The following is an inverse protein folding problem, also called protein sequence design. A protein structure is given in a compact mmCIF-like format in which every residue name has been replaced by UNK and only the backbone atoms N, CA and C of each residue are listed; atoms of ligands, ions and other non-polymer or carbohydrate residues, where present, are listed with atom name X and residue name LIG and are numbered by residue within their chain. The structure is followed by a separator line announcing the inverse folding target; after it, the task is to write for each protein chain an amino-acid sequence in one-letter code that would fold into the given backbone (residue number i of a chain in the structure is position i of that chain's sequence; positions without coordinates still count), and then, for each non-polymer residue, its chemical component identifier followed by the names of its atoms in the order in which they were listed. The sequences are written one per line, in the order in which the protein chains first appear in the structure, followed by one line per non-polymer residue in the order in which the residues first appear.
data_IF_377986123446
#
_entry.id   IF_377986123446
#
_cell.length_a   1.000
_cell.length_b   1.000
_cell.length_c   1.000
_cell.angle_alpha   90.00
_cell.angle_beta   90.00
_cell.angle_gamma   90.00
#
_symmetry.space_group_name_H-M   'P 1'
#
loop_
_entity.id
_entity.type
_entity.pdbx_description
1 polymer ?
#
# COMPACT_ATOMS: atom_id res chain seq x y z
N UNK A 1 63.46 51.34 2.57
CA UNK A 1 63.04 51.81 3.67
C UNK A 1 62.68 51.13 5.04
N UNK A 2 63.49 50.01 5.75
CA UNK A 2 63.39 48.70 6.64
C UNK A 2 62.89 49.45 8.07
N UNK A 3 61.36 49.68 8.13
CA UNK A 3 61.30 49.73 9.99
C UNK A 3 61.63 48.66 10.44
N UNK A 4 62.44 48.87 11.60
CA UNK A 4 62.44 47.59 12.95
C UNK A 4 61.21 47.91 13.67
N UNK A 5 60.32 46.81 14.12
CA UNK A 5 59.30 46.35 14.86
C UNK A 5 60.47 45.73 16.26
N UNK A 6 60.28 46.72 17.20
CA UNK A 6 61.03 46.16 18.60
C UNK A 6 60.30 45.46 19.27
N UNK A 7 60.41 43.87 19.61
CA UNK A 7 59.34 42.87 20.01
C UNK A 7 60.18 42.62 21.31
N UNK A 8 59.61 43.92 22.38
CA UNK A 8 59.60 43.45 24.12
C UNK A 8 58.33 42.53 24.68
N UNK A 9 58.76 40.98 23.96
CA UNK A 9 57.37 40.21 24.68
C UNK A 9 58.67 39.52 25.62
N UNK A 10 58.04 40.03 27.22
CA UNK A 10 58.51 39.15 28.69
C UNK A 10 57.93 37.74 28.33
N UNK A 11 58.26 36.82 28.33
CA UNK A 11 57.90 35.51 28.45
C UNK A 11 56.84 35.56 29.61
N UNK A 12 55.68 35.09 29.40
CA UNK A 12 53.87 35.36 30.46
C UNK A 12 54.63 34.52 32.05
N UNK A 13 55.71 33.33 31.50
CA UNK A 13 56.06 32.50 33.17
C UNK A 13 56.91 33.92 33.95
N UNK A 14 57.59 34.73 33.54
CA UNK A 14 58.37 36.26 34.01
C UNK A 14 56.96 37.30 34.68
N UNK A 15 56.29 37.58 33.78
CA UNK A 15 54.56 38.48 34.51
C UNK A 15 54.09 37.58 35.26
N UNK A 16 53.98 36.45 35.29
CA UNK A 16 53.03 35.25 36.54
C UNK A 16 54.18 35.50 37.89
N UNK A 17 55.40 35.24 37.68
CA UNK A 17 56.06 35.47 38.95
C UNK A 17 56.26 37.28 39.77
N UNK A 18 56.42 37.45 38.75
CA UNK A 18 56.13 39.53 39.09
C UNK A 18 54.64 39.77 39.62
N UNK A 19 53.78 39.11 39.11
CA UNK A 19 52.43 39.49 39.61
C UNK A 19 51.91 38.32 41.00
N UNK A 20 52.59 37.39 41.39
CA UNK A 20 52.67 36.40 42.68
C UNK A 20 53.60 37.50 43.32
N UNK A 21 54.89 38.32 43.55
CA UNK A 21 55.92 38.91 43.84
C UNK A 21 54.77 39.90 44.85
N UNK A 22 53.99 40.57 43.70
CA UNK A 22 53.17 41.74 43.97
C UNK A 22 52.07 41.54 45.04
N UNK A 23 51.70 40.42 44.63
CA UNK A 23 50.51 39.87 45.83
C UNK A 23 51.35 39.33 47.30
N UNK A 24 52.93 38.92 47.21
CA UNK A 24 53.20 38.49 47.96
C UNK A 24 53.64 40.30 49.55
N UNK A 25 54.19 41.15 48.53
CA UNK A 25 54.84 42.40 49.22
C UNK A 25 53.48 42.93 49.53
N UNK A 26 52.51 42.80 48.59
CA UNK A 26 50.88 43.25 49.54
C UNK A 26 50.39 42.02 50.85
N UNK A 27 50.44 40.83 50.72
CA UNK A 27 49.76 40.30 51.97
C UNK A 27 51.28 40.54 53.10
N UNK A 28 52.31 40.61 53.13
CA UNK A 28 53.29 41.14 53.92
C UNK A 28 52.81 42.48 54.64
N UNK A 29 53.06 43.39 53.46
CA UNK A 29 52.40 44.88 54.30
C UNK A 29 51.01 45.18 54.63
N UNK A 30 50.08 44.32 54.12
CA UNK A 30 48.99 44.26 55.18
C UNK A 30 49.07 43.54 56.14
N UNK A 31 50.17 42.62 56.33
CA UNK A 31 50.71 41.85 57.87
C UNK A 31 51.05 42.69 58.80
N UNK A 32 52.39 43.40 58.19
CA UNK A 32 53.08 44.38 58.96
C UNK A 32 52.17 45.76 59.55
N UNK A 33 51.42 46.40 58.39
CA UNK A 33 50.81 47.41 59.29
C UNK A 33 49.28 46.87 59.98
N UNK A 34 49.09 45.70 59.75
CA UNK A 34 47.60 45.33 60.96
C UNK A 34 47.71 44.77 62.13
N UNK A 35 48.04 46.13 62.86
CA UNK A 35 47.38 45.88 64.31
C UNK A 35 46.19 47.00 64.64
N UNK A 36 45.28 45.92 64.64
CA UNK A 36 43.93 47.05 65.24
C UNK A 36 43.24 47.47 64.00
N UNK A 37 41.91 46.57 64.05
CA UNK A 37 40.54 47.41 63.72
C UNK A 37 40.11 47.79 62.97
N UNK A 38 39.68 48.22 62.26
CA UNK A 38 38.57 48.94 61.09
C UNK A 38 39.30 49.88 60.43
N UNK A 39 40.55 49.76 59.30
CA UNK A 39 41.23 50.28 58.95
C UNK A 39 40.37 51.04 56.99
N UNK A 40 40.64 51.52 56.68
CA UNK A 40 40.06 51.83 55.21
C UNK A 40 40.53 51.12 53.88
N UNK A 41 41.19 50.09 54.51
CA UNK A 41 41.49 48.66 53.55
C UNK A 41 40.26 47.54 53.33
N UNK A 42 40.10 47.99 54.65
CA UNK A 42 38.50 47.05 54.61
C UNK A 42 37.62 47.47 53.24
N UNK A 43 37.10 48.41 53.21
CA UNK A 43 36.06 49.21 52.37
C UNK A 43 36.52 48.71 50.82
N UNK A 44 38.04 49.36 51.04
CA UNK A 44 38.02 48.75 49.57
C UNK A 44 38.72 47.37 48.94
N UNK A 45 38.49 46.85 49.86
CA UNK A 45 38.73 45.22 49.66
C UNK A 45 36.85 44.47 49.46
N UNK A 46 36.02 45.38 50.22
CA UNK A 46 34.77 44.95 50.05
C UNK A 46 34.04 45.65 48.76
N UNK A 47 34.63 46.84 48.23
CA UNK A 47 34.72 47.27 47.25
C UNK A 47 34.51 46.75 45.30
N UNK A 48 36.10 45.78 45.83
CA UNK A 48 36.49 46.05 44.53
C UNK A 48 35.95 43.75 44.40
N UNK A 49 36.04 43.37 45.31
CA UNK A 49 36.08 41.53 46.27
C UNK A 49 34.40 41.63 46.11
N UNK A 50 33.92 42.10 46.59
CA UNK A 50 31.91 42.18 46.24
C UNK A 50 31.47 41.72 44.79
N UNK A 51 31.93 42.69 44.37
CA UNK A 51 31.47 43.01 42.68
C UNK A 51 31.65 41.77 41.59
N UNK A 52 33.07 41.48 42.34
CA UNK A 52 33.39 40.26 41.52
C UNK A 52 33.13 39.21 41.42
N UNK A 53 32.74 38.80 42.95
CA UNK A 53 32.18 37.43 43.19
C UNK A 53 30.56 37.61 42.46
N UNK A 54 29.98 38.61 42.50
CA UNK A 54 28.46 38.53 42.12
C UNK A 54 29.05 38.04 40.31
N UNK A 55 29.79 38.58 40.13
CA UNK A 55 30.21 38.69 38.36
C UNK A 55 30.51 36.99 38.46
N UNK A 56 31.42 36.46 39.04
CA UNK A 56 31.96 34.88 38.59
C UNK A 56 30.59 34.53 39.13
N UNK A 57 29.62 34.22 40.00
CA UNK A 57 28.44 33.75 40.20
C UNK A 57 27.45 33.78 38.65
N UNK A 58 27.52 34.93 38.21
CA UNK A 58 26.54 35.00 37.23
C UNK A 58 26.98 34.24 35.96
N UNK A 59 28.26 34.64 35.90
CA UNK A 59 28.97 33.69 34.63
C UNK A 59 28.63 32.40 35.12
N UNK A 60 28.85 31.64 35.94
CA UNK A 60 29.14 30.61 36.18
C UNK A 60 27.31 29.81 36.22
N UNK A 61 26.59 30.78 36.52
CA UNK A 61 24.95 30.13 36.39
C UNK A 61 24.53 30.53 35.06
N UNK A 62 25.07 31.55 34.17
CA UNK A 62 24.82 31.45 32.80
C UNK A 62 25.11 30.15 32.26
N UNK A 63 26.54 29.82 32.03
CA UNK A 63 26.95 28.68 31.27
C UNK A 63 26.74 27.01 31.86
N UNK A 64 26.32 27.05 33.33
CA UNK A 64 25.67 26.20 33.52
C UNK A 64 24.32 25.79 33.37
N UNK A 65 23.37 27.08 33.07
CA UNK A 65 22.01 27.21 32.54
C UNK A 65 22.22 26.54 30.73
N UNK A 66 23.10 27.10 29.86
CA UNK A 66 22.97 26.98 28.94
C UNK A 66 23.71 25.51 28.85
N UNK A 67 24.86 24.92 29.28
CA UNK A 67 25.15 23.53 28.96
C UNK A 67 23.61 22.43 29.70
N UNK A 68 22.86 22.90 30.53
CA UNK A 68 21.99 22.07 30.99
C UNK A 68 21.03 22.24 29.72
N UNK A 69 20.49 23.47 29.07
CA UNK A 69 19.99 23.93 27.57
C UNK A 69 20.07 22.99 26.30
N UNK A 70 21.80 22.92 26.81
CA UNK A 70 21.96 22.41 25.27
C UNK A 70 21.58 20.43 25.40
N UNK A 71 22.30 20.08 26.51
CA UNK A 71 21.70 18.63 26.62
C UNK A 71 20.11 18.18 26.58
N UNK A 72 19.54 19.40 27.11
CA UNK A 72 17.88 18.82 26.60
C UNK A 72 17.96 19.12 25.65
N UNK A 73 18.30 19.80 24.57
CA UNK A 73 17.73 20.20 23.34
C UNK A 73 18.76 18.95 22.75
N UNK A 74 19.24 18.35 22.94
CA UNK A 74 20.10 17.05 22.18
C UNK A 74 19.39 16.19 22.33
N UNK A 75 18.87 15.67 23.95
CA UNK A 75 18.22 14.61 24.59
C UNK A 75 17.23 14.63 23.29
N UNK A 76 16.01 15.66 23.56
CA UNK A 76 14.73 15.91 22.32
C UNK A 76 15.33 15.79 21.02
N UNK A 77 16.49 16.10 20.47
CA UNK A 77 16.81 15.68 19.15
C UNK A 77 16.83 13.81 18.77
N UNK A 78 17.62 13.20 20.27
CA UNK A 78 17.72 12.05 19.94
C UNK A 78 16.21 10.82 20.10
N UNK A 79 15.38 11.74 20.69
CA UNK A 79 14.40 10.89 21.14
C UNK A 79 13.35 11.45 19.95
N UNK A 80 12.93 12.67 19.23
CA UNK A 80 12.85 12.76 17.97
C UNK A 80 13.27 12.35 16.98
N UNK A 81 14.38 11.55 16.93
CA UNK A 81 14.81 10.99 16.06
C UNK A 81 14.36 9.43 16.12
N UNK A 82 13.95 8.81 17.35
CA UNK A 82 13.75 7.54 17.63
C UNK A 82 12.67 7.60 17.81
N UNK A 83 11.41 8.58 17.61
CA UNK A 83 10.04 8.00 18.03
C UNK A 83 10.00 8.56 16.00
N UNK A 84 10.76 9.17 15.65
CA UNK A 84 10.38 8.94 14.01
C UNK A 84 10.87 8.13 13.38
N UNK A 85 12.00 6.71 13.36
CA UNK A 85 12.37 5.58 13.79
C UNK A 85 11.21 4.73 13.46
N UNK A 86 10.72 4.96 14.97
CA UNK A 86 9.25 3.75 15.63
C UNK A 86 8.59 4.16 14.30
N UNK A 87 7.53 5.37 14.28
CA UNK A 87 6.87 6.07 13.49
C UNK A 87 6.87 5.24 12.33
N UNK A 88 8.32 5.45 11.80
CA UNK A 88 8.44 4.34 9.90
C UNK A 88 8.42 3.08 10.02
N UNK A 89 8.64 2.67 11.51
CA UNK A 89 8.69 1.52 11.33
C UNK A 89 7.47 0.70 11.57
N UNK A 90 6.54 0.57 12.23
CA UNK A 90 4.84 0.58 12.48
C UNK A 90 4.33 1.27 11.89
N UNK A 91 4.52 2.06 10.39
CA UNK A 91 4.01 2.16 9.30
C UNK A 91 4.12 0.63 8.85
N UNK A 92 5.41 0.29 8.39
CA UNK A 92 5.91 -0.38 7.75
C UNK A 92 5.72 -1.61 7.84
N UNK A 93 5.72 -1.91 9.18
CA UNK A 93 4.69 -3.26 9.83
C UNK A 93 2.99 -3.24 9.63
N UNK A 94 2.53 -2.05 9.69
CA UNK A 94 1.15 -1.54 9.58
C UNK A 94 0.93 -2.19 7.77
N UNK A 95 1.64 -1.77 7.40
CA UNK A 95 1.56 -1.66 5.66
C UNK A 95 1.60 -3.39 5.48
N UNK A 96 2.34 -4.10 5.81
CA UNK A 96 2.61 -5.29 5.94
C UNK A 96 1.57 -6.05 6.31
N UNK A 97 0.99 -6.11 7.68
CA UNK A 97 -0.16 -6.40 8.06
C UNK A 97 -1.26 -6.31 7.03
N UNK A 98 -1.33 -5.24 6.71
CA UNK A 98 -2.54 -4.91 5.63
C UNK A 98 -2.85 -5.93 4.67
N UNK A 99 -1.62 -6.05 3.68
CA UNK A 99 -1.17 -6.39 2.42
C UNK A 99 -1.33 -7.94 3.08
N UNK A 100 -1.25 -8.81 4.04
CA UNK A 100 -1.63 -10.54 4.71
C UNK A 100 -2.62 -10.09 4.42
N UNK A 101 -4.08 -9.22 5.50
CA UNK A 101 -5.07 -9.43 5.36
C UNK A 101 -6.34 -9.39 4.40
N UNK A 102 -5.41 -8.43 3.03
CA UNK A 102 -6.37 -8.70 2.02
C UNK A 102 -5.82 -9.91 1.32
N UNK A 103 -4.52 -10.61 1.23
CA UNK A 103 -3.86 -12.14 0.87
C UNK A 103 -4.64 -13.04 2.01
N UNK A 104 -5.36 -12.67 2.69
CA UNK A 104 -6.19 -13.97 3.91
C UNK A 104 -7.40 -13.72 2.78
N UNK A 105 -8.46 -12.42 2.71
CA UNK A 105 -9.59 -12.66 2.35
C UNK A 105 -9.28 -12.81 0.71
N UNK A 106 -8.36 -12.56 -0.19
CA UNK A 106 -8.37 -12.92 -1.36
C UNK A 106 -8.69 -14.71 -1.17
N UNK A 107 -7.44 -15.62 -0.36
CA UNK A 107 -7.69 -16.44 -0.59
C UNK A 107 -8.87 -17.67 -0.26
N UNK A 108 -9.68 -17.03 1.25
CA UNK A 108 -11.20 -17.18 1.67
C UNK A 108 -12.14 -17.19 0.32
N UNK A 109 -12.04 -16.16 -0.17
CA UNK A 109 -12.93 -15.66 -1.60
C UNK A 109 -12.76 -17.50 -2.11
N UNK A 110 -11.74 -17.41 -2.57
CA UNK A 110 -11.10 -18.50 -3.33
C UNK A 110 -11.40 -20.33 -3.21
N UNK A 111 -11.60 -20.08 -1.90
CA UNK A 111 -11.67 -21.42 -1.12
C UNK A 111 -13.74 -21.17 -1.23
N UNK A 112 -14.10 -20.54 -0.85
CA UNK A 112 -15.32 -20.41 -1.15
C UNK A 112 -15.92 -20.93 -2.20
N UNK A 113 -15.35 -20.26 -3.39
CA UNK A 113 -15.42 -20.55 -4.90
C UNK A 113 -15.20 -21.90 -5.61
N UNK A 114 -14.18 -22.25 -4.59
CA UNK A 114 -14.02 -24.10 -4.86
C UNK A 114 -15.01 -24.75 -4.58
N UNK A 115 -15.48 -24.66 -3.16
CA UNK A 115 -16.54 -25.13 -2.63
C UNK A 115 -18.04 -25.01 -3.45
N UNK A 116 -18.23 -23.93 -4.06
CA UNK A 116 -19.39 -23.77 -4.62
C UNK A 116 -19.91 -24.51 -6.02
N UNK A 117 -18.55 -25.13 -6.42
CA UNK A 117 -17.94 -25.67 -7.86
C UNK A 117 -17.50 -26.93 -7.35
N UNK A 118 -18.52 -27.59 -6.70
CA UNK A 118 -17.32 -29.15 -6.21
C UNK A 118 -16.71 -29.80 -7.50
N UNK A 119 -17.69 -30.09 -8.67
CA UNK A 119 -17.55 -31.40 -9.27
C UNK A 119 -16.76 -30.61 -10.26
N UNK A 120 -16.05 -30.04 -10.89
CA UNK A 120 -15.06 -29.41 -11.74
C UNK A 120 -13.33 -29.56 -11.30
N UNK A 121 -12.22 -30.35 -11.74
CA UNK A 121 -11.38 -29.86 -11.67
C UNK A 121 -10.88 -28.40 -11.60
N UNK A 122 -10.15 -27.35 -10.61
CA UNK A 122 -9.50 -26.48 -10.73
C UNK A 122 -8.04 -26.75 -10.32
N UNK A 123 -7.60 -25.58 -10.78
CA UNK A 123 -6.11 -25.34 -10.49
C UNK A 123 -6.25 -23.41 -10.39
N UNK A 124 -5.19 -23.63 -8.85
CA UNK A 124 -5.08 -21.71 -8.48
C UNK A 124 -4.31 -21.21 -9.21
N UNK A 125 -4.44 -19.99 -10.13
CA UNK A 125 -2.89 -19.13 -10.48
C UNK A 125 -2.97 -17.21 -9.84
N UNK A 126 -2.03 -17.12 -10.18
CA UNK A 126 -2.08 -15.91 -10.12
C UNK A 126 -1.85 -14.61 -10.97
N UNK A 127 -2.62 -13.78 -11.29
CA UNK A 127 -2.73 -12.76 -12.35
C UNK A 127 -0.78 -11.87 -12.24
N UNK A 128 -0.54 -12.31 -13.07
CA UNK A 128 1.27 -11.66 -13.12
C UNK A 128 1.20 -10.76 -14.25
N UNK A 129 0.11 -10.51 -15.26
CA UNK A 129 0.36 -8.89 -15.67
C UNK A 129 -0.84 -8.75 -16.39
N UNK A 130 -1.18 -7.59 -16.88
CA UNK A 130 -2.43 -7.41 -17.67
C UNK A 130 -2.36 -6.96 -18.85
N UNK A 131 -2.99 -6.43 -19.79
CA UNK A 131 -3.19 -5.44 -21.05
C UNK A 131 -2.99 -3.97 -20.56
N UNK A 132 -2.69 -3.00 -21.28
CA UNK A 132 -2.60 -1.45 -20.85
C UNK A 132 -3.90 -1.41 -20.88
N UNK A 133 -4.54 -1.14 -19.57
CA UNK A 133 -5.73 -0.20 -19.22
C UNK A 133 -6.19 -0.32 -17.91
N UNK A 134 -7.48 0.05 -17.71
CA UNK A 134 -8.07 0.18 -16.39
C UNK A 134 -8.34 -1.12 -16.05
N UNK A 135 -8.76 -1.90 -16.60
CA UNK A 135 -9.56 -3.44 -16.47
C UNK A 135 -8.66 -4.86 -17.17
N UNK A 136 -9.00 -5.43 -16.17
CA UNK A 136 -8.35 -7.11 -16.80
C UNK A 136 -9.06 -7.18 -18.17
N UNK A 137 -8.97 -6.96 -19.05
CA UNK A 137 -9.78 -7.43 -20.06
C UNK A 137 -8.85 -8.57 -20.72
N UNK A 138 -7.63 -8.61 -20.55
CA UNK A 138 -6.52 -9.70 -21.06
C UNK A 138 -5.89 -9.44 -20.47
N UNK A 139 -5.28 -10.76 -19.95
CA UNK A 139 -4.34 -10.62 -18.62
C UNK A 139 -3.75 -12.23 -18.84
N UNK A 140 -2.69 -12.19 -17.95
CA UNK A 140 -1.63 -13.05 -17.96
C UNK A 140 -1.57 -13.51 -16.44
N UNK A 141 -1.65 -15.33 -16.64
CA UNK A 141 -1.85 -15.99 -15.29
C UNK A 141 -0.69 -16.70 -15.57
N UNK A 142 0.66 -17.58 -13.81
CA UNK A 142 1.26 -17.59 -13.63
C UNK A 142 1.29 -19.38 -13.70
N UNK A 143 0.32 -20.03 -14.51
CA UNK A 143 0.44 -21.13 -14.72
C UNK A 143 0.10 -21.56 -16.10
N UNK A 144 0.49 -22.83 -16.50
CA UNK A 144 0.54 -22.96 -18.08
C UNK A 144 0.22 -24.71 -18.35
N UNK A 145 0.74 -24.94 -19.25
CA UNK A 145 0.78 -26.42 -19.93
C UNK A 145 1.20 -27.52 -19.52
N UNK A 146 2.17 -27.08 -18.38
CA UNK A 146 2.98 -27.89 -16.82
C UNK A 146 2.04 -27.79 -15.73
N UNK A 147 1.16 -27.53 -15.66
CA UNK A 147 -0.12 -27.41 -14.62
C UNK A 147 -1.06 -28.12 -15.10
N UNK A 148 -1.24 -28.64 -16.35
CA UNK A 148 -2.68 -28.99 -16.88
C UNK A 148 -3.68 -28.13 -17.88
N UNK A 149 -3.19 -26.35 -17.86
CA UNK A 149 -3.97 -25.61 -18.31
C UNK A 149 -3.41 -25.98 -19.76
N UNK A 150 -4.75 -25.55 -20.25
CA UNK A 150 -5.16 -25.71 -21.94
C UNK A 150 -5.72 -24.69 -22.17
N UNK A 151 -5.91 -24.67 -24.08
CA UNK A 151 -6.88 -23.70 -24.38
C UNK A 151 -8.02 -23.78 -24.56
N UNK A 152 -8.82 -23.20 -24.08
CA UNK A 152 -10.75 -22.76 -24.30
C UNK A 152 -11.17 -23.57 -22.74
N UNK A 153 -9.87 -23.71 -21.91
CA UNK A 153 -10.35 -23.91 -20.04
C UNK A 153 -11.47 -22.60 -19.48
N UNK A 154 -12.15 -22.70 -19.10
CA UNK A 154 -12.53 -21.64 -18.14
C UNK A 154 -11.79 -21.10 -16.74
N UNK A 155 -11.90 -19.63 -16.45
CA UNK A 155 -11.06 -18.70 -15.91
C UNK A 155 -12.59 -18.39 -14.45
N UNK A 156 -12.34 -18.61 -13.45
CA UNK A 156 -13.26 -17.92 -12.67
C UNK A 156 -12.46 -16.88 -11.46
N UNK A 157 -13.00 -16.24 -10.64
CA UNK A 157 -12.87 -15.00 -9.73
C UNK A 157 -13.59 -14.69 -8.76
N UNK A 158 -13.49 -14.48 -8.17
CA UNK A 158 -14.64 -13.70 -6.71
C UNK A 158 -16.00 -14.78 -6.68
N UNK A 159 -16.67 -14.10 -7.31
CA UNK A 159 -18.31 -14.79 -7.32
C UNK A 159 -18.31 -15.35 -8.75
N UNK A 160 -18.12 -15.33 -9.53
CA UNK A 160 -18.29 -15.60 -10.92
C UNK A 160 -17.31 -16.00 -12.20
N UNK A 161 -17.89 -16.16 -13.51
CA UNK A 161 -17.02 -16.33 -14.54
C UNK A 161 -16.10 -14.66 -14.63
N UNK A 162 -14.88 -15.13 -15.05
CA UNK A 162 -13.99 -14.20 -15.55
C UNK A 162 -13.73 -14.66 -16.92
N UNK A 163 -13.27 -15.74 -17.35
CA UNK A 163 -13.21 -15.56 -18.98
C UNK A 163 -12.98 -16.93 -19.54
N UNK A 164 -11.57 -17.19 -20.78
CA UNK A 164 -11.35 -18.53 -21.08
C UNK A 164 -9.91 -17.82 -21.60
N UNK A 165 -9.04 -19.20 -21.08
CA UNK A 165 -8.11 -19.49 -21.76
C UNK A 165 -7.89 -19.47 -23.05
N UNK A 166 -7.60 -18.50 -24.35
CA UNK A 166 -6.80 -18.03 -25.45
C UNK A 166 -5.89 -18.66 -26.00
N UNK A 167 -4.01 -18.61 -24.27
CA UNK A 167 -3.38 -19.07 -25.04
C UNK A 167 -2.29 -19.46 -24.13
N UNK A 168 -1.83 -20.36 -24.26
CA UNK A 168 -0.97 -21.33 -23.41
C UNK A 168 0.77 -21.39 -23.65
N UNK A 169 1.42 -21.12 -22.75
CA UNK A 169 2.78 -21.21 -22.59
C UNK A 169 2.97 -22.21 -21.85
N UNK A 170 4.80 -22.53 -21.77
CA UNK A 170 4.80 -24.08 -20.82
C UNK A 170 4.48 -23.62 -19.04
N UNK A 171 4.73 -22.17 -18.74
CA UNK A 171 4.66 -21.68 -17.36
C UNK A 171 3.79 -20.42 -17.19
N UNK A 172 2.91 -20.04 -18.03
CA UNK A 172 2.09 -19.09 -18.31
C UNK A 172 0.90 -19.18 -19.05
N UNK A 173 -0.40 -18.77 -18.97
CA UNK A 173 -1.42 -18.63 -19.69
C UNK A 173 -1.98 -17.26 -19.83
N UNK A 174 -2.49 -17.08 -20.99
CA UNK A 174 -3.24 -16.02 -21.86
C UNK A 174 -4.49 -16.41 -21.30
N UNK A 175 -5.28 -15.24 -20.62
CA UNK A 175 -7.00 -15.29 -20.40
C UNK A 175 -7.86 -13.25 -21.47
N UNK A 176 -8.36 -14.41 -21.93
CA UNK A 176 -9.63 -12.83 -22.24
C UNK A 176 -10.86 -13.02 -21.58
N UNK A 177 -10.91 -11.89 -20.79
CA UNK A 177 -12.16 -11.72 -19.84
C UNK A 177 -13.51 -11.74 -20.77
N UNK A 178 -14.43 -11.74 -20.08
CA UNK A 178 -15.89 -11.85 -20.56
C UNK A 178 -16.04 -10.19 -20.93
N UNK A 179 -15.45 -9.56 -20.11
CA UNK A 179 -15.97 -7.98 -20.30
C UNK A 179 -14.84 -7.23 -22.08
N UNK A 180 -14.34 -8.13 -22.36
CA UNK A 180 -13.37 -7.57 -23.74
C UNK A 180 -14.61 -7.83 -24.72
N UNK A 181 -14.57 -6.70 -25.48
CA UNK A 181 -15.41 -6.26 -26.59
C UNK A 181 -15.47 -7.61 -27.95
N UNK A 182 -14.61 -8.66 -27.88
CA UNK A 182 -14.41 -9.49 -28.50
C UNK A 182 -15.02 -10.76 -27.87
N UNK A 183 -15.13 -10.96 -26.49
CA UNK A 183 -16.00 -11.91 -26.34
C UNK A 183 -17.32 -11.79 -25.83
N UNK A 184 -17.88 -13.09 -26.25
CA UNK A 184 -18.97 -13.42 -26.26
C UNK A 184 -19.43 -14.66 -25.50
N UNK A 185 -20.49 -14.82 -24.40
CA UNK A 185 -20.47 -15.95 -23.60
C UNK A 185 -22.56 -16.18 -23.76
N UNK A 186 -22.14 -17.43 -24.06
CA UNK A 186 -24.14 -18.14 -24.42
C UNK A 186 -24.61 -18.24 -22.50
N UNK A 187 -25.18 -17.43 -22.58
CA UNK A 187 -25.65 -17.36 -20.54
C UNK A 187 -27.22 -17.47 -20.95
N UNK A 188 -27.65 -17.58 -20.02
CA UNK A 188 -29.41 -18.35 -19.44
C UNK A 188 -29.63 -16.96 -18.17
N UNK A 189 -30.69 -16.75 -18.30
CA UNK A 189 -31.42 -16.06 -17.01
C UNK A 189 -32.26 -17.67 -16.36
N UNK A 190 -31.11 -17.64 -14.82
CA UNK A 190 -31.96 -18.29 -14.23
C UNK A 190 -33.06 -18.87 -13.85
N UNK A 191 -33.45 -17.86 -13.73
CA UNK A 191 -35.53 -17.54 -13.09
C UNK A 191 -36.60 -17.82 -14.60
N UNK A 192 -35.88 -17.94 -15.58
CA UNK A 192 -37.02 -17.91 -16.26
C UNK A 192 -36.21 -19.29 -17.58
N UNK A 193 -34.80 -19.54 -17.29
CA UNK A 193 -34.52 -20.14 -18.15
C UNK A 193 -34.30 -19.61 -19.64
N UNK A 194 -34.51 -18.55 -19.79
CA UNK A 194 -34.20 -18.13 -21.02
C UNK A 194 -32.74 -17.73 -21.33
N UNK A 195 -32.22 -18.32 -22.71
CA UNK A 195 -31.21 -17.91 -23.29
C UNK A 195 -30.88 -16.79 -23.49
N UNK A 196 -29.32 -15.90 -23.53
CA UNK A 196 -29.16 -14.85 -24.43
C UNK A 196 -27.36 -14.88 -24.66
N UNK A 197 -27.18 -13.58 -25.08
CA UNK A 197 -25.72 -13.70 -25.28
C UNK A 197 -25.58 -12.48 -24.50
N UNK A 198 -24.40 -12.83 -24.02
CA UNK A 198 -23.51 -12.09 -23.40
C UNK A 198 -22.63 -11.02 -24.06
N UNK A 199 -22.27 -9.52 -24.26
CA UNK A 199 -20.88 -9.56 -24.91
C UNK A 199 -20.06 -8.60 -23.87
N UNK A 200 -19.14 -8.73 -24.12
CA UNK A 200 -18.37 -8.05 -23.34
C UNK A 200 -18.72 -6.42 -24.06
N UNK A 201 -18.28 -5.43 -22.95
CA UNK A 201 -18.30 -3.55 -23.84
C UNK A 201 -17.64 -3.21 -22.64
N UNK A 202 -16.69 -3.13 -23.01
CA UNK A 202 -15.37 -2.04 -22.30
C UNK A 202 -15.68 -0.46 -21.89
N UNK A 203 -16.77 0.15 -22.85
CA UNK A 203 -17.45 1.31 -22.94
C UNK A 203 -18.32 0.98 -21.39
N UNK A 204 -18.97 0.34 -21.37
CA UNK A 204 -20.15 0.06 -20.57
C UNK A 204 -19.49 -0.44 -19.11
N UNK A 205 -18.61 -1.10 -19.24
CA UNK A 205 -17.82 -1.36 -17.96
C UNK A 205 -17.23 0.02 -17.33
N UNK A 206 -16.55 0.92 -18.14
CA UNK A 206 -16.35 1.99 -17.64
C UNK A 206 -17.12 2.95 -17.48
N UNK A 207 -17.95 3.61 -17.89
CA UNK A 207 -19.17 4.08 -17.52
C UNK A 207 -19.90 3.30 -16.22
N UNK A 208 -20.40 2.41 -16.24
CA UNK A 208 -21.18 2.19 -15.43
C UNK A 208 -21.08 0.49 -14.73
N UNK A 209 -19.59 0.03 -14.85
CA UNK A 209 -19.45 -1.27 -14.41
C UNK A 209 -20.50 -2.59 -14.87
N UNK A 210 -20.75 -2.50 -16.27
CA UNK A 210 -21.65 -3.12 -16.77
C UNK A 210 -21.26 -3.89 -18.08
N UNK A 211 -21.74 -4.90 -18.39
CA UNK A 211 -21.43 -5.48 -19.98
C UNK A 211 -23.19 -5.87 -20.75
N UNK A 212 -22.90 -6.10 -21.75
CA UNK A 212 -24.41 -6.15 -22.05
C UNK A 212 -24.65 -7.54 -22.93
N UNK A 213 -26.02 -7.70 -22.92
CA UNK A 213 -26.73 -8.76 -23.41
C UNK A 213 -27.62 -8.66 -24.76
N UNK A 214 -27.60 -9.66 -25.05
CA UNK A 214 -28.90 -9.42 -26.87
C UNK A 214 -29.63 -10.94 -26.61
N UNK A 215 -30.39 -11.01 -27.53
CA UNK A 215 -31.27 -11.81 -27.89
C UNK A 215 -32.05 -12.90 -26.39
N UNK A 216 -32.68 -12.64 -25.47
CA UNK A 216 -33.41 -12.94 -24.62
C UNK A 216 -34.78 -13.31 -24.63
N UNK A 217 -35.09 -14.24 -24.66
CA UNK A 217 -36.74 -14.59 -25.01
C UNK A 217 -37.21 -14.22 -23.81
N UNK A 218 -38.54 -13.53 -23.75
CA UNK A 218 -38.71 -13.02 -22.52
C UNK A 218 -40.01 -12.47 -22.45
N UNK A 219 -40.97 -13.01 -23.81
CA UNK A 219 -42.34 -12.45 -23.86
C UNK A 219 -43.27 -12.04 -22.60
N UNK A 220 -43.50 -12.85 -21.65
CA UNK A 220 -43.98 -12.09 -20.58
C UNK A 220 -43.60 -11.54 -19.58
N UNK A 221 -42.47 -10.91 -19.86
CA UNK A 221 -41.75 -9.97 -18.90
C UNK A 221 -41.39 -10.14 -17.55
N UNK A 222 -41.14 -11.56 -17.33
CA UNK A 222 -40.72 -12.43 -16.39
C UNK A 222 -39.63 -11.58 -15.41
N UNK A 223 -38.22 -11.54 -16.62
CA UNK A 223 -36.93 -11.55 -15.88
C UNK A 223 -36.91 -9.96 -15.49
N UNK A 224 -36.36 -9.74 -14.19
CA UNK A 224 -36.04 -8.57 -13.34
C UNK A 224 -34.96 -8.51 -12.99
N UNK A 225 -34.77 -6.50 -12.96
CA UNK A 225 -33.60 -6.31 -12.48
C UNK A 225 -32.91 -6.86 -10.69
N UNK A 226 -32.18 -7.88 -11.19
CA UNK A 226 -31.65 -8.81 -9.61
C UNK A 226 -31.26 -10.11 -10.32
N UNK A 227 -32.35 -10.29 -11.42
CA UNK A 227 -31.88 -11.81 -11.70
C UNK A 227 -30.68 -12.75 -12.23
N UNK A 228 -30.50 -14.03 -11.79
CA UNK A 228 -29.07 -13.96 -12.12
C UNK A 228 -28.51 -14.47 -13.44
N UNK A 229 -27.82 -14.54 -13.80
CA UNK A 229 -27.38 -14.83 -15.32
C UNK A 229 -26.22 -16.00 -15.20
N UNK A 230 -26.22 -16.96 -15.72
CA UNK A 230 -25.24 -18.20 -15.56
C UNK A 230 -24.89 -18.53 -17.15
N UNK A 231 -23.60 -19.08 -17.00
CA UNK A 231 -23.28 -19.62 -18.80
C UNK A 231 -24.46 -21.18 -18.64
N UNK A 232 -24.97 -20.48 -20.60
CA UNK A 232 -26.18 -21.69 -20.29
C UNK A 232 -25.29 -22.83 -21.30
N UNK A 233 -25.93 -23.74 -21.06
CA UNK A 233 -25.78 -25.52 -21.42
C UNK A 233 -25.48 -25.40 -23.41
N UNK A 234 -26.04 -24.33 -24.09
CA UNK A 234 -25.98 -24.45 -25.44
C UNK A 234 -24.41 -23.99 -25.82
N UNK A 235 -23.70 -23.41 -24.59
CA UNK A 235 -22.15 -22.86 -24.98
C UNK A 235 -21.44 -24.04 -25.59
N UNK A 236 -20.43 -23.80 -26.29
CA UNK A 236 -19.76 -24.58 -27.37
C UNK A 236 -18.45 -24.71 -26.45
N UNK A 237 -18.15 -23.61 -25.73
CA UNK A 237 -17.03 -23.41 -24.63
C UNK A 237 -16.76 -23.06 -22.99
N UNK A 238 -18.25 -22.75 -22.91
CA UNK A 238 -18.19 -22.60 -21.37
C UNK A 238 -18.99 -23.37 -20.79
N UNK A 239 -18.41 -24.00 -19.78
CA UNK A 239 -19.05 -24.57 -18.71
C UNK A 239 -20.00 -24.29 -18.06
N UNK A 240 -21.54 -25.21 -18.35
CA UNK A 240 -22.76 -24.58 -17.48
C UNK A 240 -22.63 -24.15 -16.26
N UNK A 241 -23.74 -23.30 -16.19
CA UNK A 241 -23.91 -23.03 -14.45
C UNK A 241 -23.07 -21.97 -13.71
N UNK A 242 -21.95 -21.65 -14.59
CA UNK A 242 -21.12 -20.63 -14.14
C UNK A 242 -21.32 -19.32 -13.79
N UNK A 243 -21.70 -18.74 -12.83
CA UNK A 243 -22.64 -17.44 -12.61
C UNK A 243 -21.71 -16.60 -13.37
N UNK A 244 -22.01 -15.68 -14.35
CA UNK A 244 -21.69 -14.01 -15.13
C UNK A 244 -22.05 -12.80 -14.20
N UNK A 245 -23.35 -12.70 -13.95
CA UNK A 245 -23.74 -11.44 -13.12
C UNK A 245 -25.30 -11.58 -12.88
N UNK A 246 -25.82 -10.15 -12.53
CA UNK A 246 -27.00 -9.82 -12.45
C UNK A 246 -27.46 -8.65 -13.53
N UNK A 247 -28.56 -9.38 -13.93
CA UNK A 247 -29.58 -8.35 -14.48
C UNK A 247 -29.64 -7.02 -13.84
N UNK A 248 -29.01 -5.73 -14.92
CA UNK A 248 -29.32 -4.23 -13.95
C UNK A 248 -30.51 -3.82 -14.59
N UNK A 249 -30.57 -3.94 -16.68
CA UNK A 249 -31.41 -3.34 -16.85
C UNK A 249 -32.18 -4.31 -18.05
N UNK A 250 -33.41 -4.02 -18.91
CA UNK A 250 -33.95 -4.88 -19.68
C UNK A 250 -34.54 -3.84 -20.61
N UNK A 251 -34.45 -4.03 -22.01
CA UNK A 251 -35.50 -2.92 -22.51
C UNK A 251 -35.81 -4.33 -24.14
N UNK A 252 -36.77 -3.60 -24.40
CA UNK A 252 -37.76 -4.40 -25.48
C UNK A 252 -36.63 -4.11 -26.93
N UNK A 253 -36.27 -5.50 -27.64
CA UNK A 253 -35.88 -4.91 -29.29
C UNK A 253 -37.02 -4.42 -29.40
N UNK A 254 -36.69 -3.89 -31.13
CA UNK A 254 -37.16 -3.05 -31.95
C UNK A 254 -38.31 -4.28 -32.66
N UNK A 255 -37.29 -5.35 -32.70
CA UNK A 255 -38.84 -6.73 -32.83
C UNK A 255 -39.65 -7.22 -32.48
N UNK A 256 -39.98 -6.86 -31.30
CA UNK A 256 -40.83 -6.95 -30.33
C UNK A 256 -40.87 -8.72 -29.57
N UNK A 257 -40.04 -8.98 -30.03
CA UNK A 257 -39.85 -10.62 -29.85
C UNK A 257 -38.78 -10.98 -28.87
N UNK A 258 -37.53 -9.64 -28.76
CA UNK A 258 -36.44 -10.51 -27.68
C UNK A 258 -36.18 -9.02 -26.99
N UNK A 259 -35.52 -9.53 -26.33
CA UNK A 259 -35.07 -8.44 -24.85
C UNK A 259 -33.33 -7.94 -25.21
N UNK A 260 -32.62 -7.16 -24.97
CA UNK A 260 -31.36 -6.37 -24.83
C UNK A 260 -31.81 -6.06 -23.39
N UNK A 261 -30.43 -5.44 -22.96
CA UNK A 261 -30.14 -4.73 -21.42
C UNK A 261 -29.13 -4.98 -21.36
N UNK A 262 -28.35 -4.73 -20.13
CA UNK A 262 -27.23 -4.89 -19.25
C UNK A 262 -27.13 -5.72 -18.18
N UNK A 263 -25.74 -6.30 -17.33
CA UNK A 263 -25.67 -7.05 -16.19
C UNK A 263 -24.12 -6.44 -15.50
N UNK A 264 -24.46 -6.24 -14.66
CA UNK A 264 -23.61 -6.05 -13.33
C UNK A 264 -22.71 -7.69 -13.19
N UNK A 265 -21.37 -7.54 -14.03
CA UNK A 265 -20.57 -8.99 -13.72
C UNK A 265 -20.72 -9.05 -11.98
N UNK A 266 -20.78 -10.38 -12.08
CA UNK A 266 -20.30 -11.50 -10.72
C UNK A 266 -18.71 -11.11 -9.85
N UNK A 267 -17.71 -11.05 -11.12
CA UNK A 267 -16.18 -10.84 -10.51
C UNK A 267 -16.21 -9.71 -10.80
N UNK A 268 -15.28 -9.08 -9.73
CA UNK A 268 -14.44 -7.36 -9.89
C UNK A 268 -13.19 -8.14 -11.00
N UNK A 269 -13.66 -7.24 -11.97
CA UNK A 269 -12.47 -6.87 -13.01
C UNK A 269 -11.63 -5.79 -12.73
N UNK A 270 -11.60 -5.13 -11.95
CA UNK A 270 -10.72 -3.73 -11.89
C UNK A 270 -9.42 -3.91 -10.71
N UNK A 271 -9.57 -5.50 -9.60
CA UNK A 271 -9.14 -6.16 -8.87
C UNK A 271 -8.99 -7.52 -8.56
N UNK A 272 -7.91 -7.98 -10.08
CA UNK A 272 -8.31 -9.35 -10.03
C UNK A 272 -6.47 -9.94 -9.78
N UNK A 273 -6.83 -10.70 -9.10
CA UNK A 273 -5.52 -11.30 -8.23
C UNK A 273 -5.02 -12.50 -8.30
N UNK A 274 -5.98 -13.59 -7.80
CA UNK A 274 -5.96 -15.06 -8.22
C UNK A 274 -7.13 -15.40 -8.67
N UNK A 275 -6.97 -16.54 -9.50
CA UNK A 275 -8.29 -17.05 -9.87
C UNK A 275 -8.34 -18.74 -10.10
N UNK A 276 -8.93 -19.35 -10.51
CA UNK A 276 -9.58 -20.67 -10.56
C UNK A 276 -10.01 -20.83 -11.94
N UNK A 277 -8.67 -21.78 -12.84
CA UNK A 277 -8.93 -22.43 -14.07
C UNK A 277 -9.66 -23.68 -13.62
N UNK A 278 -10.86 -23.96 -14.63
CA UNK A 278 -11.28 -25.20 -14.51
C UNK A 278 -10.64 -25.94 -15.94
N UNK A 279 -10.49 -26.95 -15.20
CA UNK A 279 -9.30 -28.01 -16.27
C UNK A 279 -10.18 -28.63 -17.12
N UNK A 280 -11.28 -29.01 -16.49
CA UNK A 280 -12.17 -29.29 -17.58
C UNK A 280 -12.51 -28.77 -18.61
N UNK A 281 -12.62 -29.14 -19.98
CA UNK A 281 -13.64 -28.59 -21.13
C UNK A 281 -14.84 -28.83 -21.25
N UNK A 282 -15.58 -28.39 -22.15
CA UNK A 282 -17.03 -28.67 -22.71
C UNK A 282 -17.19 -29.81 -23.59
N UNK A 283 -16.11 -29.98 -23.99
CA UNK A 283 -16.02 -31.15 -25.22
C UNK A 283 -15.74 -32.08 -24.83
N UNK A 284 -15.19 -32.57 -23.27
CA UNK A 284 -14.76 -33.69 -22.50
C UNK A 284 -15.55 -33.60 -21.89
N UNK A 285 -16.53 -32.72 -21.29
CA UNK A 285 -17.74 -33.29 -20.35
C UNK A 285 -19.34 -33.55 -21.28
N UNK A 286 -19.16 -33.55 -22.78
CA UNK A 286 -20.14 -34.12 -24.13
C UNK A 286 -19.71 -35.63 -24.02
N UNK A 287 -18.53 -35.88 -24.04
CA UNK A 287 -17.85 -37.08 -24.60
C UNK A 287 -17.95 -38.47 -23.87
N UNK A 288 -18.18 -37.93 -22.57
CA UNK A 288 -18.33 -39.02 -21.67
C UNK A 288 -20.09 -39.45 -21.09
N UNK A 289 -20.87 -38.92 -22.10
CA UNK A 289 -22.36 -38.78 -21.41
C UNK A 289 -22.78 -40.13 -23.45
N UNK A 290 -21.60 -40.50 -24.09
CA UNK A 290 -22.13 -41.09 -25.41
C UNK A 290 -21.38 -42.58 -25.10
N UNK A 291 -20.82 -43.27 -23.87
CA UNK A 291 -20.87 -44.82 -23.37
C UNK A 291 -21.04 -45.01 -22.19
#
# INVERSE_FOLDING_TARGET
MKRKKSKNSFPARYLLLVLCGICLIVMFLAYSVGGTSGGPLNSVASYIFVPMQKGINSVGTFFSNKSDRFQTLESVMDENTKLKEQVEKLSTELNTVKLEQYELEDLRELYKLDQKYPNYKKVAANVIGKDSGNWFNVFLIDKGKKDGIEKDMNVMAGNGLVGIVIDVGPHYAKVRSIIDDTSKVSGMVLSTSGNCIVNGDLQAMNDNCEITFKNLKDADDKVKKGDQVVTSYVSDKFLQGILIGYVSETEMDSNNITKSGTITPAADFEHLREVLVILDKKTDATSDTEK
#
